data_IF_180037924801
#
_entry.id   IF_180037924801
#
_cell.length_a   1.000
_cell.length_b   1.000
_cell.length_c   1.000
_cell.angle_alpha   90.00
_cell.angle_beta   90.00
_cell.angle_gamma   90.00
#
_symmetry.space_group_name_H-M   'P 1'
#
loop_
_entity.id
_entity.type
_entity.pdbx_description
1 polymer ?
#
# COMPACT_ATOMS: atom_id res chain seq x y z
N UNK A 1 9.01 1.40 -3.39
CA UNK A 1 8.62 1.38 -2.25
C UNK A 1 9.13 0.42 -1.17
N UNK A 2 9.13 -1.03 -0.84
CA UNK A 2 9.12 -1.63 0.12
C UNK A 2 10.60 -2.00 0.29
N UNK A 3 11.61 -1.52 -0.57
CA UNK A 3 12.77 -1.40 -0.30
C UNK A 3 13.21 -0.14 0.67
N UNK A 4 12.70 1.05 0.09
CA UNK A 4 12.76 1.95 1.38
C UNK A 4 12.46 1.58 2.62
N UNK A 5 11.21 1.38 2.82
CA UNK A 5 10.92 0.30 3.74
C UNK A 5 11.81 -0.43 4.54
N UNK A 6 12.43 -0.95 4.13
CA UNK A 6 13.60 -2.05 4.73
C UNK A 6 14.38 -1.23 4.88
N UNK A 7 14.93 -0.21 4.21
CA UNK A 7 16.23 0.66 4.24
C UNK A 7 15.99 1.30 5.94
N UNK A 8 14.67 1.98 6.02
CA UNK A 8 13.64 3.06 6.94
C UNK A 8 14.17 1.99 8.29
N UNK A 9 13.01 0.71 8.32
CA UNK A 9 13.50 -0.14 9.15
C UNK A 9 15.01 -0.81 10.00
N UNK A 10 16.05 -0.61 9.01
CA UNK A 10 17.29 -1.40 9.01
C UNK A 10 18.08 -0.23 9.71
N UNK A 11 17.39 0.97 10.02
CA UNK A 11 17.88 2.11 10.12
C UNK A 11 17.49 2.77 11.97
N UNK A 12 16.32 2.19 12.53
CA UNK A 12 15.18 2.91 13.36
C UNK A 12 14.79 1.30 13.73
N UNK A 13 14.86 0.86 14.88
CA UNK A 13 13.97 -0.49 15.12
C UNK A 13 12.91 0.11 16.36
N UNK A 14 12.52 0.89 16.39
CA UNK A 14 11.66 1.91 16.70
C UNK A 14 10.01 2.07 16.50
N UNK A 15 10.60 2.27 14.86
CA UNK A 15 9.64 2.56 13.84
C UNK A 15 8.85 1.79 13.44
N UNK A 16 7.39 1.43 13.40
CA UNK A 16 6.75 0.19 13.06
C UNK A 16 6.22 0.68 11.56
N UNK A 17 6.46 -0.27 10.38
CA UNK A 17 5.81 0.11 9.17
C UNK A 17 4.72 -0.38 8.45
N UNK A 18 3.86 -0.27 8.30
CA UNK A 18 2.57 -0.51 7.42
C UNK A 18 2.42 -0.32 5.93
N UNK A 19 3.06 -1.38 5.48
CA UNK A 19 2.91 -1.39 4.02
C UNK A 19 1.05 -1.50 3.34
N UNK A 20 0.48 -0.61 3.03
CA UNK A 20 -0.57 -0.69 2.14
C UNK A 20 -0.99 -0.98 0.64
N UNK A 21 -1.72 -2.08 0.61
CA UNK A 21 -1.58 -2.12 -1.03
C UNK A 21 -3.34 -2.98 -1.48
N UNK A 22 -3.53 -3.02 -2.69
CA UNK A 22 -4.55 -3.92 -3.04
C UNK A 22 -4.46 -5.31 -2.36
N UNK A 23 -5.62 -6.19 -2.14
CA UNK A 23 -5.57 -7.36 -2.33
C UNK A 23 -5.03 -8.16 -2.82
N UNK A 24 -4.94 -7.84 -4.67
CA UNK A 24 -3.91 -8.11 -5.57
C UNK A 24 -2.41 -8.04 -5.64
N UNK A 25 -2.27 -7.08 -5.54
CA UNK A 25 -1.11 -6.33 -5.03
C UNK A 25 0.05 -6.68 -3.66
N UNK A 26 -0.76 -7.17 -2.68
CA UNK A 26 -0.10 -8.34 -1.74
C UNK A 26 0.51 -9.77 -2.33
N UNK A 27 -0.34 -10.29 -3.24
CA UNK A 27 -0.25 -11.50 -4.42
C UNK A 27 0.69 -11.44 -4.55
N UNK A 28 1.31 -10.29 -5.71
CA UNK A 28 2.46 -9.91 -6.26
C UNK A 28 3.65 -9.24 -5.27
N UNK A 29 3.69 -9.37 -3.96
CA UNK A 29 5.17 -8.67 -3.26
C UNK A 29 4.91 -9.42 -1.77
N UNK A 30 3.98 -10.05 -1.31
CA UNK A 30 3.23 -10.40 -0.09
C UNK A 30 5.03 -11.74 0.16
N UNK A 31 5.56 -12.13 -0.92
CA UNK A 31 6.62 -13.49 -0.49
C UNK A 31 7.92 -12.88 -0.49
N UNK A 32 7.90 -11.30 -0.24
CA UNK A 32 9.26 -10.98 -0.27
C UNK A 32 9.55 -10.83 1.06
N UNK A 33 10.89 -10.80 1.42
CA UNK A 33 10.91 -11.05 3.27
C UNK A 33 11.62 -9.63 3.81
N UNK A 34 10.72 -9.73 4.65
CA UNK A 34 10.57 -8.44 5.33
C UNK A 34 10.93 -8.40 7.06
N UNK A 35 11.67 -7.24 7.25
CA UNK A 35 11.94 -7.61 8.98
C UNK A 35 10.41 -7.24 9.57
N UNK A 36 10.89 -7.77 11.19
CA UNK A 36 9.10 -7.82 12.08
C UNK A 36 8.98 -6.79 11.89
N UNK A 37 9.08 -5.13 11.67
CA UNK A 37 8.47 -3.89 12.18
C UNK A 37 8.25 -3.53 10.61
N UNK A 38 8.40 -4.69 9.72
CA UNK A 38 7.18 -4.50 8.84
C UNK A 38 5.95 -5.40 8.58
N UNK A 39 4.84 -4.52 8.42
CA UNK A 39 3.33 -5.24 7.84
C UNK A 39 2.96 -5.25 7.14
N UNK A 40 1.82 -6.02 6.18
CA UNK A 40 1.23 -5.89 5.46
C UNK A 40 -0.18 -5.44 6.00
N UNK A 41 -0.79 -4.64 5.29
CA UNK A 41 -2.40 -4.84 5.35
C UNK A 41 -2.82 -4.18 3.66
N UNK A 42 -4.08 -4.89 3.58
CA UNK A 42 -5.01 -4.60 2.26
C UNK A 42 -5.94 -3.67 1.94
N UNK A 43 -6.25 -3.33 1.00
CA UNK A 43 -7.58 -2.22 0.64
C UNK A 43 -8.18 -3.75 -0.17
N UNK A 44 -9.50 -3.70 -0.36
CA UNK A 44 -9.85 -4.42 -1.16
C UNK A 44 -9.78 -3.86 -2.89
N UNK A 45 -9.83 -5.19 -3.92
CA UNK A 45 -9.23 -4.73 -5.10
C UNK A 45 -10.33 -4.19 -6.20
N UNK A 46 -10.37 -2.43 -5.75
CA UNK A 46 -11.38 -1.53 -6.21
C UNK A 46 -10.85 -1.23 -7.35
N UNK A 47 -9.79 -2.01 -7.82
CA UNK A 47 -8.87 -1.58 -9.39
C UNK A 47 -9.35 -2.80 -10.08
N UNK A 48 -9.05 -2.32 -11.23
CA UNK A 48 -8.66 -3.36 -12.89
C UNK A 48 -7.53 -3.74 -12.52
N UNK A 49 -7.84 -4.97 -12.34
CA UNK A 49 -6.48 -6.03 -12.25
C UNK A 49 -4.98 -5.44 -12.82
N UNK A 50 -3.96 -5.43 -12.10
CA UNK A 50 -2.83 -4.96 -13.06
C UNK A 50 -2.07 -5.75 -13.66
N UNK A 51 -2.63 -6.91 -14.26
CA UNK A 51 -1.97 -7.68 -15.08
C UNK A 51 -2.90 -7.07 -16.67
N UNK A 52 -3.45 -6.84 -16.75
CA UNK A 52 -4.53 -5.97 -18.01
C UNK A 52 -4.67 -4.40 -17.78
N UNK A 53 -3.92 -3.96 -16.75
CA UNK A 53 -4.29 -2.15 -16.97
C UNK A 53 -3.76 -1.61 -18.38
N UNK A 54 -3.31 -2.00 -19.06
CA UNK A 54 -2.53 -1.46 -20.17
C UNK A 54 -3.74 -1.69 -21.93
N UNK A 55 -4.72 -3.09 -21.34
CA UNK A 55 -6.06 -2.77 -21.95
C UNK A 55 -6.74 -1.62 -22.06
N UNK A 56 -6.77 -0.47 -20.77
CA UNK A 56 -7.75 0.76 -20.85
C UNK A 56 -6.89 1.50 -19.69
N UNK A 57 -6.24 1.96 -20.21
CA UNK A 57 -4.70 2.71 -19.04
C UNK A 57 -5.50 3.83 -18.62
N UNK A 58 -6.55 4.83 -19.09
CA UNK A 58 -6.88 5.42 -18.90
C UNK A 58 -8.31 5.65 -17.54
N UNK A 59 -9.06 4.35 -17.92
CA UNK A 59 -9.71 3.94 -16.86
C UNK A 59 -9.27 3.41 -15.78
N UNK A 60 -7.77 2.68 -15.68
CA UNK A 60 -7.05 2.11 -14.58
C UNK A 60 -6.97 3.41 -13.87
N UNK A 61 -5.74 4.40 -14.48
CA UNK A 61 -5.71 5.27 -13.82
C UNK A 61 -6.84 6.26 -12.91
N UNK A 62 -8.14 6.51 -13.65
CA UNK A 62 -9.42 6.64 -13.26
C UNK A 62 -9.32 6.35 -11.73
N UNK A 63 -9.80 4.81 -12.23
CA UNK A 63 -9.78 4.15 -10.84
C UNK A 63 -8.84 4.15 -9.78
N UNK A 64 -7.76 4.37 -9.89
CA UNK A 64 -6.68 4.52 -8.86
C UNK A 64 -7.06 5.84 -8.09
N UNK A 65 -7.62 6.94 -8.80
CA UNK A 65 -7.89 7.99 -8.40
C UNK A 65 -8.66 8.45 -7.37
N UNK A 66 -9.29 7.45 -7.75
CA UNK A 66 -11.23 8.01 -7.38
C UNK A 66 -11.76 6.73 -6.69
N UNK A 67 -10.45 5.37 -6.60
CA UNK A 67 -11.61 4.44 -5.64
C UNK A 67 -10.46 4.40 -4.43
N UNK A 68 -9.43 3.99 -4.37
CA UNK A 68 -8.83 3.32 -3.24
C UNK A 68 -8.99 4.63 -1.69
N UNK A 69 -9.39 5.68 -1.91
CA UNK A 69 -9.58 6.47 -0.91
C UNK A 69 -10.51 6.41 0.28
N UNK A 70 -11.58 5.77 -0.10
CA UNK A 70 -13.01 5.39 1.01
C UNK A 70 -12.41 4.18 1.73
N UNK A 71 -11.82 3.03 1.15
CA UNK A 71 -11.04 1.58 1.84
C UNK A 71 -9.91 2.20 2.35
N UNK A 72 -8.75 3.04 2.34
CA UNK A 72 -7.78 3.17 2.64
C UNK A 72 -8.22 4.14 4.52
N UNK A 73 -8.99 5.12 3.88
CA UNK A 73 -9.56 5.85 5.14
C UNK A 73 -10.20 5.01 6.06
N UNK A 74 -10.88 3.73 5.78
CA UNK A 74 -11.89 2.80 6.52
C UNK A 74 -10.69 1.69 7.40
N UNK A 75 -9.45 1.42 6.57
CA UNK A 75 -8.34 1.07 7.00
C UNK A 75 -7.82 1.65 8.00
N UNK A 76 -7.10 2.86 8.12
CA UNK A 76 -6.59 3.62 8.85
C UNK A 76 -7.37 3.84 10.08
N UNK A 77 -8.69 4.02 10.40
CA UNK A 77 -9.27 4.04 11.15
C UNK A 77 -9.33 2.65 12.27
N UNK A 78 -8.42 1.53 11.94
CA UNK A 78 -8.74 0.37 12.20
C UNK A 78 -7.12 -0.19 12.56
N UNK A 79 -6.00 0.54 12.30
CA UNK A 79 -4.27 0.88 12.72
C UNK A 79 -4.25 1.29 13.98
N UNK A 80 -4.20 0.50 15.43
CA UNK A 80 -3.57 0.72 16.37
C UNK A 80 -2.10 0.39 16.05
N UNK A 81 -0.85 1.72 16.86
CA UNK A 81 -1.62 2.68 17.78
C UNK A 81 -1.94 3.73 16.17
N UNK A 82 -2.43 5.00 16.30
CA UNK A 82 -2.60 5.70 15.61
C UNK A 82 -1.43 5.96 14.49
N UNK A 83 -1.38 6.25 13.37
CA UNK A 83 -0.29 6.16 11.86
C UNK A 83 -0.07 7.81 12.23
N UNK A 84 1.35 7.99 13.02
CA UNK A 84 1.88 9.28 13.07
C UNK A 84 2.64 9.72 11.27
N UNK A 85 2.43 9.60 10.35
CA UNK A 85 3.51 9.80 9.14
C UNK A 85 2.60 8.81 8.15
N UNK A 86 2.35 9.04 7.18
CA UNK A 86 1.98 8.72 5.77
C UNK A 86 2.86 8.70 4.48
N UNK A 87 3.55 7.97 3.87
CA UNK A 87 4.23 7.87 2.88
C UNK A 87 3.11 7.40 1.39
N UNK A 88 2.77 8.73 0.32
CA UNK A 88 2.47 7.80 -0.66
C UNK A 88 3.73 7.89 -2.01
N UNK A 89 2.54 7.25 -2.95
CA UNK A 89 3.16 7.53 -4.10
C UNK A 89 2.97 8.83 -4.79
N UNK A 90 3.61 9.47 -5.55
CA UNK A 90 3.41 10.76 -6.09
C UNK A 90 2.03 10.56 -6.67
N UNK A 91 1.44 9.64 -7.45
CA UNK A 91 0.44 9.53 -7.99
C UNK A 91 -0.48 9.40 -7.49
N UNK A 92 -0.40 9.36 -5.86
CA UNK A 92 -1.61 8.87 -5.11
C UNK A 92 -1.67 10.49 -3.86
N UNK A 93 -1.31 11.66 -4.19
CA UNK A 93 -1.31 12.52 -3.79
C UNK A 93 -2.27 13.63 -3.83
#
# INVERSE_FOLDING_TARGET
MINLCKLLASRKNDIQITVVATEEWLGFVGSDPKPNNISFRTIPNVLPSELVRGANYPAFYEAVMTKMEAPFEKLLDQIQPPVTAIIADIELL
#
